data_IF_003353293506
#
_entry.id   IF_003353293506
#
_cell.length_a   1.000
_cell.length_b   1.000
_cell.length_c   1.000
_cell.angle_alpha   90.00
_cell.angle_beta   90.00
_cell.angle_gamma   90.00
#
_symmetry.space_group_name_H-M   'P 1'
#
loop_
_entity.id
_entity.type
_entity.pdbx_description
1 polymer ?
#
# COMPACT_ATOMS: atom_id res chain seq x y z
N UNK A 1 -10.15 16.38 -14.96
CA UNK A 1 -11.10 15.30 -15.02
C UNK A 1 -9.99 14.44 -13.02
N UNK A 2 -9.91 15.32 -12.59
CA UNK A 2 -8.95 14.80 -11.51
C UNK A 2 -9.05 15.48 -9.84
N UNK A 3 -9.68 14.62 -9.65
CA UNK A 3 -10.53 14.96 -7.33
C UNK A 3 -10.89 13.24 -7.07
N UNK A 4 -9.72 12.56 -7.32
CA UNK A 4 -9.05 11.70 -6.86
C UNK A 4 -8.36 11.62 -5.47
N UNK A 5 -9.18 11.69 -4.37
CA UNK A 5 -8.45 11.46 -2.79
C UNK A 5 -7.96 12.94 -2.33
N UNK A 6 -9.01 13.78 -1.92
CA UNK A 6 -8.25 15.33 -1.55
C UNK A 6 -7.29 15.07 -0.32
N UNK A 7 -7.03 14.21 0.20
CA UNK A 7 -6.07 14.18 1.20
C UNK A 7 -5.04 13.24 1.42
N UNK A 8 -4.84 12.85 0.22
CA UNK A 8 -3.29 11.28 0.17
C UNK A 8 -2.49 11.48 1.28
N UNK A 9 -1.97 12.64 1.50
CA UNK A 9 -0.92 12.76 2.27
C UNK A 9 -1.42 12.52 3.69
N UNK A 10 -2.68 13.05 4.57
CA UNK A 10 -3.29 12.62 5.96
C UNK A 10 -3.66 11.48 5.32
N UNK A 11 -3.42 10.46 4.36
CA UNK A 11 -3.91 8.98 4.57
C UNK A 11 -2.91 8.33 4.86
N UNK A 12 -1.58 8.60 4.00
CA UNK A 12 -0.07 8.04 4.04
C UNK A 12 0.66 8.21 5.38
N UNK A 13 0.17 9.57 6.35
CA UNK A 13 0.36 9.64 7.64
C UNK A 13 -0.15 9.22 8.97
N UNK A 14 -1.53 8.78 8.31
CA UNK A 14 -2.49 7.86 8.96
C UNK A 14 -1.67 6.51 9.23
N UNK A 15 -1.63 6.04 7.55
CA UNK A 15 -1.10 4.58 7.73
C UNK A 15 0.29 4.39 8.20
N UNK A 16 1.20 5.27 8.37
CA UNK A 16 2.39 4.89 8.10
C UNK A 16 2.27 5.75 10.00
N UNK A 17 1.32 5.79 10.40
CA UNK A 17 1.60 6.07 11.98
C UNK A 17 1.87 4.79 12.93
N UNK A 18 2.75 4.84 14.46
CA UNK A 18 2.69 3.67 14.64
C UNK A 18 1.76 2.97 15.50
N UNK A 19 0.35 3.92 15.43
CA UNK A 19 -1.01 3.31 15.92
C UNK A 19 -1.41 2.61 15.12
N UNK A 20 -0.97 3.42 13.68
CA UNK A 20 -1.99 2.08 12.51
C UNK A 20 -0.97 0.64 12.84
N UNK A 21 -1.80 -0.44 13.35
CA UNK A 21 -1.70 -2.05 13.09
C UNK A 21 -2.20 -2.42 12.25
N UNK A 22 -3.47 -2.12 11.56
CA UNK A 22 -3.94 -3.11 10.79
C UNK A 22 -4.37 -1.88 9.71
N UNK A 23 -4.49 -2.51 8.13
CA UNK A 23 -4.93 -1.53 6.92
C UNK A 23 -6.08 -2.20 6.32
N UNK A 24 -7.13 -2.38 6.31
CA UNK A 24 -8.34 -3.14 5.80
C UNK A 24 -8.29 -2.93 4.39
N UNK A 25 -8.50 -3.24 3.17
CA UNK A 25 -8.63 -2.85 2.00
C UNK A 25 -10.66 -3.81 1.48
N UNK A 26 -11.18 -2.46 0.97
CA UNK A 26 -12.80 -3.11 0.89
C UNK A 26 -12.80 -2.66 -0.69
N UNK A 27 -12.01 -2.61 -1.73
CA UNK A 27 -11.63 -2.41 -3.05
C UNK A 27 -12.15 -3.54 -4.03
N UNK A 28 -13.19 -3.42 -5.14
CA UNK A 28 -13.73 -4.47 -6.07
C UNK A 28 -12.27 -5.21 -6.53
N UNK A 29 -12.66 -6.38 -6.86
CA UNK A 29 -11.35 -7.12 -8.11
C UNK A 29 -9.86 -6.40 -8.49
N UNK A 30 -10.68 -5.56 -9.13
CA UNK A 30 -9.96 -4.43 -10.06
C UNK A 30 -9.04 -3.39 -9.21
N UNK A 31 -9.43 -3.14 -7.74
CA UNK A 31 -8.54 -2.41 -7.32
C UNK A 31 -7.45 -3.10 -6.35
N UNK A 32 -6.98 -4.62 -6.84
CA UNK A 32 -5.78 -5.10 -6.43
C UNK A 32 -5.14 -5.13 -7.52
N UNK A 33 -5.26 -4.89 -8.93
CA UNK A 33 -4.29 -4.95 -10.10
C UNK A 33 -3.70 -6.21 -10.36
N UNK A 34 -4.03 -7.06 -10.30
CA UNK A 34 -4.16 -8.64 -10.35
C UNK A 34 -4.66 -8.97 -12.00
N UNK A 35 -3.70 -9.89 -12.59
CA UNK A 35 -3.98 -11.04 -13.82
C UNK A 35 -4.90 -12.12 -13.07
N UNK A 36 -6.02 -12.18 -12.96
CA UNK A 36 -7.34 -12.88 -12.90
C UNK A 36 -6.36 -14.38 -13.10
N UNK A 37 -5.79 -14.47 -14.25
CA UNK A 37 -5.66 -15.95 -14.41
C UNK A 37 -4.45 -16.02 -13.67
N UNK A 38 -2.90 -15.88 -13.48
CA UNK A 38 -1.74 -15.92 -12.85
C UNK A 38 -2.04 -15.29 -11.41
N UNK A 39 -2.86 -14.38 -11.12
CA UNK A 39 -2.34 -13.59 -9.67
C UNK A 39 -1.59 -12.82 -9.46
N UNK A 40 -0.72 -12.61 -10.64
CA UNK A 40 0.33 -11.46 -10.81
C UNK A 40 -0.25 -10.37 -10.81
N UNK A 41 0.79 -9.41 -10.07
CA UNK A 41 0.55 -7.83 -10.35
C UNK A 41 0.72 -7.61 -12.02
N UNK A 42 -0.26 -6.60 -12.22
CA UNK A 42 -0.05 -6.20 -13.87
C UNK A 42 0.61 -5.34 -13.93
N UNK A 43 1.88 -5.26 -13.96
CA UNK A 43 2.76 -4.35 -14.06
C UNK A 43 3.12 -3.47 -15.32
N UNK A 44 2.22 -3.97 -16.08
CA UNK A 44 1.38 -3.46 -17.54
C UNK A 44 0.67 -2.20 -17.11
N UNK A 45 -0.06 -2.08 -16.27
CA UNK A 45 -1.03 -1.35 -16.32
C UNK A 45 -0.61 -0.16 -16.11
N UNK A 46 -1.62 1.26 -16.72
CA UNK A 46 -0.60 2.23 -16.51
C UNK A 46 -0.78 3.06 -15.49
N UNK A 47 -2.14 2.48 -14.78
CA UNK A 47 -1.82 3.06 -13.25
C UNK A 47 -0.68 2.58 -12.49
N UNK A 48 -0.42 1.51 -12.27
CA UNK A 48 0.80 0.36 -11.53
C UNK A 48 2.01 1.18 -12.04
N UNK A 49 2.17 1.70 -13.31
CA UNK A 49 3.39 2.08 -13.77
C UNK A 49 3.88 3.50 -13.30
N UNK A 50 2.20 4.11 -13.64
CA UNK A 50 2.52 5.37 -12.36
C UNK A 50 2.88 5.92 -11.36
N UNK A 51 2.92 4.44 -10.64
CA UNK A 51 2.76 3.75 -9.21
C UNK A 51 4.36 3.69 -8.53
N UNK A 52 4.49 2.91 -9.70
CA UNK A 52 6.84 2.34 -9.68
C UNK A 52 6.88 3.84 -10.59
N UNK A 53 6.84 4.62 -11.45
CA UNK A 53 7.77 5.73 -11.71
C UNK A 53 7.38 7.13 -10.84
N UNK A 54 6.56 7.06 -9.74
CA UNK A 54 6.66 7.85 -8.77
C UNK A 54 6.34 7.27 -7.50
N UNK A 55 6.51 6.90 -6.64
CA UNK A 55 6.41 5.63 -5.95
C UNK A 55 6.39 6.68 -4.09
N UNK A 56 6.69 8.05 -4.39
CA UNK A 56 6.29 8.97 -3.36
C UNK A 56 4.67 9.85 -3.97
N UNK A 57 4.21 9.51 -5.01
CA UNK A 57 2.83 9.79 -5.42
C UNK A 57 2.10 9.20 -5.90
N UNK A 58 2.14 7.59 -4.70
CA UNK A 58 1.05 6.57 -5.36
C UNK A 58 -0.64 7.20 -5.55
N UNK A 59 -1.16 6.34 -6.74
CA UNK A 59 -2.35 6.45 -6.73
C UNK A 59 -3.30 5.37 -6.95
N UNK A 60 -3.07 3.91 -6.60
CA UNK A 60 -3.60 2.70 -6.49
C UNK A 60 -3.48 2.09 -4.86
N UNK A 61 -4.11 1.07 -4.63
CA UNK A 61 -4.15 0.74 -3.35
C UNK A 61 -2.72 0.26 -3.07
N UNK A 62 -2.26 -0.73 -3.99
CA UNK A 62 -0.61 -1.30 -3.62
C UNK A 62 0.22 0.06 -3.55
N UNK A 63 -0.12 0.84 -4.37
CA UNK A 63 0.95 1.61 -4.44
C UNK A 63 0.68 3.04 -3.21
N UNK A 64 0.25 3.07 -2.61
CA UNK A 64 -0.67 3.54 -1.19
C UNK A 64 0.14 2.46 0.27
N UNK A 65 0.08 1.38 0.26
CA UNK A 65 0.64 0.70 0.81
C UNK A 65 1.84 0.20 0.75
N UNK A 66 2.40 -0.10 -0.12
CA UNK A 66 3.86 0.20 -0.32
C UNK A 66 4.31 1.75 0.21
N UNK A 67 4.12 2.82 -0.22
CA UNK A 67 4.96 4.04 0.29
C UNK A 67 4.19 4.22 1.91
N UNK A 68 3.47 4.09 2.19
CA UNK A 68 3.30 3.75 3.92
C UNK A 68 4.01 3.04 4.56
N UNK A 69 4.38 1.93 3.87
CA UNK A 69 5.39 0.65 4.44
C UNK A 69 7.10 1.35 4.11
N UNK A 70 7.20 1.65 3.08
CA UNK A 70 8.29 2.43 3.24
C UNK A 70 8.92 3.58 4.50
N UNK A 71 7.33 4.83 4.50
CA UNK A 71 8.02 5.89 5.40
C UNK A 71 7.91 4.96 7.40
N UNK A 72 7.36 3.92 6.78
CA UNK A 72 7.35 3.33 8.56
C UNK A 72 8.53 2.61 8.71
N UNK A 73 9.08 2.07 7.69
CA UNK A 73 10.60 1.82 7.85
C UNK A 73 11.95 2.74 7.82
N UNK A 74 11.52 3.54 7.33
CA UNK A 74 12.65 4.93 7.46
C UNK A 74 12.61 5.58 8.67
N UNK A 75 11.22 5.52 9.56
CA UNK A 75 10.96 6.20 10.71
C UNK A 75 11.46 4.51 11.75
N UNK A 76 11.87 4.00 11.33
CA UNK A 76 12.44 2.74 12.62
C UNK A 76 11.07 2.08 12.95
N UNK A 77 9.81 2.24 12.67
CA UNK A 77 8.25 1.64 13.11
C UNK A 77 8.28 -0.02 12.12
N UNK A 78 8.05 -0.72 13.10
CA UNK A 78 8.47 -2.15 12.85
C UNK A 78 6.69 -2.27 12.19
N UNK A 79 6.31 -3.49 10.86
CA UNK A 79 5.31 -3.53 10.58
C UNK A 79 4.73 -4.35 12.17
N UNK A 80 2.99 -3.99 11.87
CA UNK A 80 2.50 -4.53 13.13
C UNK A 80 2.62 -6.14 12.67
N UNK A 81 3.45 -7.34 13.47
CA UNK A 81 3.35 -8.29 13.23
C UNK A 81 4.78 -8.68 13.41
N UNK A 82 5.55 -8.54 14.29
CA UNK A 82 7.10 -9.45 14.19
C UNK A 82 7.02 -10.74 15.48
N UNK A 83 5.98 -10.39 15.87
CA UNK A 83 5.61 -11.68 16.98
C UNK A 83 5.48 -12.94 17.00
N UNK A 84 3.98 -13.39 15.91
CA UNK A 84 3.19 -14.08 16.00
C UNK A 84 4.27 -15.50 15.82
N UNK A 85 5.56 -15.28 14.53
CA UNK A 85 5.67 -16.96 14.62
C UNK A 85 7.04 -17.26 15.36
N UNK A 86 7.45 -16.60 16.40
CA UNK A 86 8.34 -17.05 17.62
C UNK A 86 7.79 -17.79 18.70
N UNK A 87 6.33 -18.18 18.69
CA UNK A 87 5.97 -18.97 19.45
C UNK A 87 5.20 -20.22 19.11
N UNK A 88 5.53 -20.65 17.98
CA UNK A 88 5.72 -22.12 17.21
C UNK A 88 6.54 -23.03 16.97
N UNK A 89 7.96 -22.39 16.86
CA UNK A 89 9.22 -23.24 16.64
C UNK A 89 9.92 -23.75 17.73
#
# INVERSE_FOLDING_TARGET
MDSWGRDREALLARMASADTRVVTLTVTEKGYFLNPASGDLRNDDPMIVGDIASPQQPRTAPGLLVEALARRREAGIAPSHRAFLRQYA
#
